data_IF_272497278122
#
_entry.id   IF_272497278122
#
_cell.length_a   1.000
_cell.length_b   1.000
_cell.length_c   1.000
_cell.angle_alpha   90.00
_cell.angle_beta   90.00
_cell.angle_gamma   90.00
#
_symmetry.space_group_name_H-M   'P 1'
#
loop_
_entity.id
_entity.type
_entity.pdbx_description
1 polymer ?
#
# COMPACT_ATOMS: atom_id res chain seq x y z
N UNK A 1 6.97 2.36 -22.15
CA UNK A 1 8.25 2.79 -20.82
C UNK A 1 7.40 3.38 -20.12
N UNK A 2 6.92 4.46 -20.43
CA UNK A 2 6.11 5.19 -19.33
C UNK A 2 5.29 4.68 -18.40
N UNK A 3 4.33 4.13 -19.14
CA UNK A 3 2.64 3.02 -18.51
C UNK A 3 3.22 2.28 -18.06
N UNK A 4 5.06 1.86 -17.78
CA UNK A 4 4.97 0.03 -17.70
C UNK A 4 5.82 0.71 -16.22
N UNK A 5 6.62 1.84 -16.06
CA UNK A 5 7.44 2.51 -14.50
C UNK A 5 5.65 3.15 -13.53
N UNK A 6 4.81 3.58 -14.56
CA UNK A 6 3.87 4.42 -13.71
C UNK A 6 2.80 3.22 -12.77
N UNK A 7 2.72 2.05 -13.84
CA UNK A 7 2.02 0.88 -13.45
C UNK A 7 2.81 0.10 -12.20
N UNK A 8 4.46 0.44 -12.17
CA UNK A 8 4.69 -0.42 -10.96
C UNK A 8 5.03 0.55 -10.01
N UNK A 9 4.95 1.97 -10.20
CA UNK A 9 5.61 2.48 -8.98
C UNK A 9 4.35 3.12 -8.57
N UNK A 10 2.93 3.15 -8.93
CA UNK A 10 1.75 3.00 -8.35
C UNK A 10 1.28 2.47 -6.97
N UNK A 11 1.40 1.41 -7.24
CA UNK A 11 0.89 0.80 -6.23
C UNK A 11 1.98 0.72 -5.02
N UNK A 12 3.40 0.99 -5.24
CA UNK A 12 4.03 1.39 -4.21
C UNK A 12 4.20 2.24 -3.74
N UNK A 13 3.80 3.50 -4.11
CA UNK A 13 3.43 4.79 -3.41
C UNK A 13 2.37 5.02 -3.00
N UNK A 14 1.24 4.28 -3.45
CA UNK A 14 -0.26 4.07 -2.79
C UNK A 14 0.07 3.82 -1.66
N UNK A 15 0.99 2.17 -1.39
CA UNK A 15 1.43 1.81 0.12
C UNK A 15 1.68 2.66 1.15
N UNK A 16 2.97 3.32 0.70
CA UNK A 16 3.52 4.25 1.17
C UNK A 16 2.87 5.22 1.89
N UNK A 17 2.25 5.88 1.08
CA UNK A 17 1.77 7.34 1.26
C UNK A 17 -0.10 6.39 2.46
N UNK A 18 -0.37 5.87 2.11
CA UNK A 18 -1.55 5.13 3.48
C UNK A 18 -0.71 4.82 4.59
N UNK A 19 0.31 3.71 4.21
CA UNK A 19 0.58 3.72 5.71
C UNK A 19 1.75 4.89 6.40
N UNK A 20 1.80 5.74 5.99
CA UNK A 20 3.24 7.02 6.09
C UNK A 20 2.00 7.45 7.16
N UNK A 21 0.68 7.75 6.14
CA UNK A 21 -0.40 9.10 6.93
C UNK A 21 -1.42 8.31 7.92
N UNK A 22 -1.83 7.04 8.02
CA UNK A 22 -2.22 6.35 9.01
C UNK A 22 -1.46 6.26 10.13
N UNK A 23 -0.34 5.90 10.36
CA UNK A 23 0.75 6.10 11.18
C UNK A 23 0.65 7.39 11.68
N UNK A 24 0.89 8.78 10.73
CA UNK A 24 0.87 9.92 11.62
C UNK A 24 -0.14 10.35 12.17
N UNK A 25 -1.74 10.02 11.63
CA UNK A 25 -3.10 10.37 12.31
C UNK A 25 -2.93 9.99 13.57
N UNK A 26 -2.59 8.74 14.09
CA UNK A 26 -2.62 8.55 15.21
C UNK A 26 -1.99 9.37 16.49
N UNK A 27 -0.56 9.62 15.45
CA UNK A 27 0.28 10.76 16.01
C UNK A 27 -0.68 12.31 16.84
N UNK A 28 -0.95 12.50 15.87
CA UNK A 28 -1.91 14.02 15.56
C UNK A 28 -3.34 13.75 16.52
N UNK A 29 -3.86 12.55 16.54
CA UNK A 29 -4.67 12.70 17.11
C UNK A 29 -5.16 13.12 18.57
N UNK A 30 -3.70 13.03 19.30
CA UNK A 30 -3.72 13.22 20.53
C UNK A 30 -4.16 14.63 21.03
N UNK A 31 -3.37 15.87 19.81
CA UNK A 31 -4.03 17.08 20.01
C UNK A 31 -5.64 17.75 19.86
N UNK A 32 -6.05 16.74 19.17
CA UNK A 32 -7.83 16.90 19.00
C UNK A 32 -8.60 16.04 19.77
N UNK A 33 -8.05 15.28 20.76
CA UNK A 33 -8.71 14.15 22.09
C UNK A 33 -9.70 15.02 22.97
N UNK A 34 -9.44 16.68 22.84
CA UNK A 34 -10.91 17.56 23.54
C UNK A 34 -12.41 16.80 23.54
N UNK A 35 -12.24 15.75 22.40
CA UNK A 35 -14.23 15.24 22.35
C UNK A 35 -13.59 13.98 22.65
N UNK A 36 -14.68 14.02 23.99
CA UNK A 36 -14.77 12.82 24.94
C UNK A 36 -15.38 11.69 24.00
N UNK A 37 -14.99 11.20 22.73
CA UNK A 37 -15.84 10.40 22.08
C UNK A 37 -15.07 9.68 20.93
N UNK A 38 -13.97 10.36 20.64
CA UNK A 38 -13.47 9.84 19.05
C UNK A 38 -11.98 9.13 19.66
N UNK A 39 -11.89 8.29 18.73
CA UNK A 39 -10.52 7.11 19.29
C UNK A 39 -9.27 7.41 18.33
N UNK A 40 -8.20 7.53 18.49
CA UNK A 40 -7.04 7.84 17.83
C UNK A 40 -7.36 7.16 16.57
N UNK A 41 -8.02 5.69 16.38
CA UNK A 41 -8.05 4.59 15.36
C UNK A 41 -8.91 5.29 14.15
N UNK A 42 -10.34 6.14 14.99
CA UNK A 42 -11.67 6.98 13.82
C UNK A 42 -10.38 8.05 13.10
N UNK A 43 -9.97 8.70 13.52
CA UNK A 43 -8.69 9.88 13.19
C UNK A 43 -8.00 8.99 11.79
N UNK A 44 -7.34 8.37 12.30
CA UNK A 44 -6.64 7.51 11.25
C UNK A 44 -7.27 6.93 10.03
N UNK A 45 -8.60 6.17 10.40
CA UNK A 45 -9.39 5.85 9.62
C UNK A 45 -9.76 7.03 8.70
N UNK A 46 -10.42 7.76 9.00
CA UNK A 46 -10.82 8.73 8.56
C UNK A 46 -9.68 9.48 7.29
N UNK A 47 -8.53 9.71 7.88
CA UNK A 47 -7.53 10.34 7.20
C UNK A 47 -6.75 8.96 6.03
N UNK A 48 -7.05 7.76 6.67
CA UNK A 48 -6.64 6.41 5.31
C UNK A 48 -7.64 6.62 4.12
N UNK A 49 -8.72 7.27 4.02
CA UNK A 49 -9.90 7.25 3.04
C UNK A 49 -9.71 8.41 2.37
N UNK A 50 -9.13 9.63 3.02
CA UNK A 50 -8.84 10.64 2.51
C UNK A 50 -7.76 10.28 1.28
N UNK A 51 -6.83 10.23 1.67
CA UNK A 51 -5.55 9.70 1.15
C UNK A 51 -5.98 8.52 0.04
N UNK A 52 -6.45 7.71 0.41
CA UNK A 52 -7.05 6.65 -1.15
C UNK A 52 -7.91 7.67 -2.07
N UNK A 53 -8.75 8.40 -1.57
CA UNK A 53 -9.91 9.23 -2.76
C UNK A 53 -8.47 10.04 -3.10
N UNK A 54 -7.73 10.84 -2.38
CA UNK A 54 -6.84 11.61 -3.09
C UNK A 54 -5.45 11.18 -4.35
N UNK A 55 -5.42 9.77 -3.28
CA UNK A 55 -4.86 8.85 -4.51
C UNK A 55 -5.01 8.18 -6.25
N UNK A 56 -6.29 7.82 -5.80
CA UNK A 56 -7.30 7.21 -6.75
C UNK A 56 -7.62 8.69 -7.69
N UNK A 57 -8.29 9.80 -7.07
CA UNK A 57 -8.25 10.84 -7.96
C UNK A 57 -6.82 11.15 -9.11
N UNK A 58 -5.93 11.22 -7.87
CA UNK A 58 -5.05 12.14 -9.04
C UNK A 58 -4.32 10.95 -10.13
N UNK A 59 -4.33 9.46 -9.81
CA UNK A 59 -3.63 8.57 -10.75
C UNK A 59 -5.05 8.18 -11.89
N UNK A 60 -6.44 7.90 -11.62
CA UNK A 60 -7.40 8.53 -12.63
C UNK A 60 -7.37 9.55 -13.39
N UNK A 61 -7.14 10.93 -12.98
CA UNK A 61 -6.87 11.87 -13.85
C UNK A 61 -5.60 11.65 -14.79
N UNK A 62 -4.72 11.40 -13.83
CA UNK A 62 -2.90 10.79 -14.56
C UNK A 62 -3.54 9.89 -15.94
N UNK A 63 -3.90 8.72 -15.51
CA UNK A 63 -3.86 7.88 -17.06
C UNK A 63 -5.39 8.11 -17.60
N UNK A 64 -6.27 9.26 -17.12
CA UNK A 64 -7.22 10.32 -18.19
C UNK A 64 -6.49 10.89 -18.95
N UNK A 65 -5.70 11.65 -18.15
CA UNK A 65 -4.50 12.76 -19.53
C UNK A 65 -3.91 11.57 -20.60
N UNK A 66 -2.81 10.42 -20.11
CA UNK A 66 -2.42 9.86 -20.85
C UNK A 66 -3.51 8.69 -22.16
N UNK A 67 -4.29 8.74 -22.15
CA UNK A 67 -5.62 7.93 -22.87
C UNK A 67 -6.07 9.37 -23.79
N UNK A 68 -6.27 10.39 -23.52
CA UNK A 68 -6.83 12.00 -23.89
C UNK A 68 -5.80 12.06 -25.14
N UNK A 69 -4.43 11.94 -24.65
CA UNK A 69 -3.86 12.40 -25.48
C UNK A 69 -3.05 11.24 -26.77
N UNK A 70 -3.94 10.16 -26.58
CA UNK A 70 -3.47 8.73 -27.15
C UNK A 70 -1.98 8.71 -26.81
N UNK A 71 -1.03 8.60 -25.93
CA UNK A 71 -0.23 8.30 -25.27
C UNK A 71 -0.04 6.86 -25.61
N UNK A 72 -0.84 5.94 -25.18
CA UNK A 72 -0.96 4.56 -24.75
C UNK A 72 -2.49 4.58 -24.68
N UNK A 73 -2.33 3.21 -25.61
CA UNK A 73 -3.68 2.24 -25.55
C UNK A 73 -3.87 1.53 -24.30
N UNK A 74 -3.14 1.20 -23.94
CA UNK A 74 -2.87 0.56 -22.31
C UNK A 74 -3.43 1.47 -21.19
N UNK A 75 -3.77 2.77 -21.21
CA UNK A 75 -4.06 3.83 -19.57
C UNK A 75 -5.77 3.12 -19.81
N UNK A 76 -5.90 2.74 -20.38
CA UNK A 76 -7.57 2.54 -20.04
C UNK A 76 -7.37 0.60 -19.33
N UNK A 77 -7.76 0.31 -18.01
CA UNK A 77 -7.58 -0.84 -17.58
C UNK A 77 -8.40 -1.79 -18.42
N UNK A 78 -7.61 -3.17 -18.82
CA UNK A 78 -8.52 -3.46 -19.71
C UNK A 78 -9.14 -4.77 -18.50
N UNK A 79 -9.10 -5.05 -17.43
CA UNK A 79 -9.81 -5.73 -16.13
C UNK A 79 -10.15 -4.87 -15.30
N UNK A 80 -11.00 -4.51 -15.26
CA UNK A 80 -11.55 -3.55 -13.89
C UNK A 80 -11.69 -3.99 -12.63
N UNK A 81 -12.08 -5.67 -12.69
CA UNK A 81 -11.97 -6.48 -11.57
C UNK A 81 -10.59 -6.48 -10.93
N UNK A 82 -9.81 -6.85 -11.26
CA UNK A 82 -8.26 -6.77 -10.76
C UNK A 82 -7.70 -5.77 -10.67
N UNK A 83 -8.19 -4.30 -11.03
CA UNK A 83 -8.09 -2.84 -10.25
C UNK A 83 -8.69 -2.99 -9.08
N UNK A 84 -10.13 -3.67 -9.07
CA UNK A 84 -10.58 -3.53 -7.71
C UNK A 84 -10.65 -4.39 -6.60
N UNK A 85 -9.83 -5.58 -6.88
CA UNK A 85 -9.35 -6.36 -5.96
C UNK A 85 -8.48 -6.16 -5.54
N UNK A 86 -7.08 -5.49 -6.38
CA UNK A 86 -5.94 -4.79 -5.69
C UNK A 86 -6.59 -3.64 -4.64
N UNK A 87 -7.34 -2.86 -5.10
CA UNK A 87 -7.64 -1.74 -3.83
C UNK A 87 -8.47 -2.78 -2.58
N UNK A 88 -8.82 -3.39 -2.60
CA UNK A 88 -10.02 -3.95 -1.86
C UNK A 88 -8.82 -5.01 -1.05
N UNK A 89 -7.72 -5.28 -1.45
CA UNK A 89 -6.61 -5.66 -0.65
C UNK A 89 -5.85 -5.09 -0.09
N UNK A 90 -5.08 -3.86 -0.89
CA UNK A 90 -3.99 -3.26 -0.73
C UNK A 90 -4.12 -2.03 0.27
N UNK A 91 -5.62 -1.83 0.32
CA UNK A 91 -5.92 -0.17 1.67
C UNK A 91 -5.83 -1.31 3.20
N UNK A 92 -6.50 -2.18 3.35
CA UNK A 92 -6.44 -2.34 4.46
C UNK A 92 -5.18 -3.31 5.07
N UNK A 93 -3.94 -3.43 3.61
CA UNK A 93 -2.50 -4.07 4.23
C UNK A 93 -1.95 -2.77 4.64
N UNK A 94 -1.87 -1.69 3.74
CA UNK A 94 -1.30 -0.64 3.75
C UNK A 94 -1.90 0.07 5.25
N UNK A 95 -3.23 0.13 5.41
CA UNK A 95 -3.30 0.40 6.95
C UNK A 95 -3.02 -0.25 8.27
N UNK A 96 -3.13 -1.82 8.24
CA UNK A 96 -2.22 -2.29 9.52
C UNK A 96 -1.31 -2.00 9.19
N UNK A 97 -0.15 -2.04 8.16
CA UNK A 97 1.22 -1.32 8.23
C UNK A 97 1.24 -0.27 9.09
N UNK A 98 0.39 0.38 8.58
CA UNK A 98 0.37 1.81 9.78
C UNK A 98 0.10 1.93 10.91
N UNK A 99 -0.80 0.96 11.39
CA UNK A 99 -1.15 0.82 12.38
C UNK A 99 0.12 0.46 13.55
N UNK A 100 0.34 -0.73 12.86
CA UNK A 100 1.73 -1.35 13.53
C UNK A 100 3.26 -0.41 13.60
N UNK A 101 3.40 0.51 12.22
CA UNK A 101 4.13 1.52 12.16
C UNK A 101 4.25 2.48 13.74
N UNK A 102 2.95 3.07 13.44
CA UNK A 102 2.27 3.95 14.86
C UNK A 102 2.89 3.33 16.25
N UNK A 103 2.42 2.00 16.63
CA UNK A 103 2.62 1.22 17.62
C UNK A 103 4.32 1.43 17.97
N UNK A 104 5.28 1.02 16.90
CA UNK A 104 6.74 1.24 16.99
C UNK A 104 7.39 2.69 17.39
N UNK A 105 6.43 3.42 15.79
CA UNK A 105 7.22 4.91 16.24
C UNK A 105 6.97 5.28 18.22
N UNK A 106 5.67 4.93 18.71
CA UNK A 106 5.72 5.37 19.79
C UNK A 106 6.41 4.74 21.00
N UNK A 107 7.07 3.58 20.74
CA UNK A 107 7.98 2.89 21.88
C UNK A 107 9.33 3.38 21.07
N UNK A 108 9.66 3.04 20.25
CA UNK A 108 11.01 3.66 19.72
C UNK A 108 10.79 5.05 18.76
N UNK A 109 11.21 6.29 19.17
CA UNK A 109 10.67 7.25 18.29
C UNK A 109 11.78 7.30 17.07
N UNK A 110 13.36 6.47 17.08
CA UNK A 110 14.21 6.72 15.80
C UNK A 110 13.04 5.39 14.61
N UNK A 111 12.14 4.67 14.51
CA UNK A 111 11.49 3.62 13.91
C UNK A 111 10.55 4.54 12.86
N UNK A 112 9.88 6.14 13.29
CA UNK A 112 9.36 6.59 12.18
C UNK A 112 11.16 7.16 11.13
N UNK A 113 11.80 7.34 11.53
CA UNK A 113 12.69 7.78 10.60
C UNK A 113 13.83 6.61 9.91
N UNK A 114 13.90 5.23 10.09
CA UNK A 114 13.99 3.79 9.97
C UNK A 114 12.93 3.23 8.81
N UNK A 115 11.76 3.78 9.19
CA UNK A 115 10.78 3.42 8.12
C UNK A 115 10.93 3.98 6.90
N UNK A 116 10.57 5.67 7.14
CA UNK A 116 10.61 6.28 5.63
C UNK A 116 11.60 6.06 4.86
N UNK A 117 12.83 5.39 5.61
CA UNK A 117 14.29 4.94 5.00
C UNK A 117 14.00 3.59 3.76
N UNK A 118 13.31 2.64 5.00
CA UNK A 118 13.11 1.45 4.32
C UNK A 118 12.04 1.50 3.23
N UNK A 119 10.65 1.97 3.58
CA UNK A 119 9.54 2.28 2.32
C UNK A 119 10.27 2.85 1.21
N UNK A 120 10.97 3.59 1.23
CA UNK A 120 11.75 4.14 -0.09
C UNK A 120 12.49 3.36 -0.95
N UNK A 121 13.66 2.20 0.28
CA UNK A 121 14.31 1.21 -0.80
C UNK A 121 13.03 -0.05 -1.35
N UNK A 122 11.99 -0.18 -0.68
CA UNK A 122 11.25 -1.33 -1.25
C UNK A 122 10.76 -1.21 -2.27
N UNK A 123 10.82 -0.04 -2.76
CA UNK A 123 10.47 0.37 -4.87
C UNK A 123 11.73 -0.61 -5.42
N UNK A 124 12.93 -0.56 -5.04
CA UNK A 124 13.56 -1.37 -5.48
C UNK A 124 13.35 -2.75 -6.03
N UNK A 125 12.69 -3.55 -4.83
CA UNK A 125 12.64 -4.85 -4.40
C UNK A 125 10.89 -5.22 -4.75
N UNK A 126 9.81 -4.36 -5.22
CA UNK A 126 8.67 -4.69 -5.90
C UNK A 126 8.41 -4.90 -6.78
N UNK A 127 9.46 -5.11 -7.63
CA UNK A 127 9.08 -5.42 -9.29
C UNK A 127 8.45 -4.13 -9.74
N UNK A 128 9.15 -3.24 -9.81
CA UNK A 128 8.65 -1.90 -10.24
C UNK A 128 9.19 -1.69 -11.69
N UNK A 129 10.56 -1.98 -11.61
CA UNK A 129 11.33 -1.78 -12.55
C UNK A 129 11.49 -2.71 -13.81
N UNK A 130 11.18 -4.11 -13.52
CA UNK A 130 11.09 -5.40 -14.12
C UNK A 130 10.07 -6.30 -14.10
N UNK A 131 9.89 -7.05 -14.76
CA UNK A 131 8.78 -8.36 -14.73
C UNK A 131 9.53 -9.32 -13.79
N UNK A 132 9.00 -10.07 -12.60
CA UNK A 132 9.74 -10.97 -12.12
C UNK A 132 9.95 -12.43 -12.54
N UNK A 133 9.62 -12.59 -13.57
CA UNK A 133 8.99 -13.72 -14.43
C UNK A 133 10.44 -14.21 -15.60
N UNK A 134 10.74 -12.85 -15.62
CA UNK A 134 11.95 -12.80 -17.02
C UNK A 134 13.61 -13.01 -16.05
N UNK A 135 13.29 -13.13 -14.78
CA UNK A 135 14.79 -12.75 -14.10
C UNK A 135 14.42 -14.23 -13.58
N UNK A 136 16.25 -14.45 -13.89
CA UNK A 136 16.88 -15.85 -13.11
C UNK A 136 16.32 -16.50 -12.12
N UNK A 137 16.37 -17.80 -11.56
CA UNK A 137 15.80 -18.56 -10.74
C UNK A 137 15.99 -17.84 -9.46
N UNK A 138 17.32 -17.36 -8.70
CA UNK A 138 17.69 -16.78 -7.52
C UNK A 138 16.70 -15.95 -6.97
N UNK A 139 16.88 -14.65 -8.15
CA UNK A 139 15.80 -13.53 -8.28
C UNK A 139 14.45 -13.84 -8.17
N UNK A 140 13.89 -14.55 -8.33
CA UNK A 140 12.64 -14.95 -8.23
C UNK A 140 12.04 -15.39 -6.92
N UNK A 141 12.92 -16.61 -6.81
CA UNK A 141 12.46 -16.66 -5.40
C UNK A 141 12.62 -15.35 -3.97
N UNK A 142 13.44 -14.98 -4.26
CA UNK A 142 13.98 -13.94 -3.36
C UNK A 142 12.51 -12.52 -3.17
N UNK A 143 12.40 -12.41 -4.40
CA UNK A 143 11.42 -11.44 -4.93
C UNK A 143 9.98 -11.68 -4.47
N UNK A 144 9.73 -13.03 -4.80
CA UNK A 144 8.57 -13.71 -4.30
C UNK A 144 7.90 -13.62 -3.09
N UNK A 145 9.07 -13.74 -1.95
CA UNK A 145 8.61 -13.63 -0.49
C UNK A 145 8.39 -11.87 -0.16
N UNK A 146 8.77 -10.61 -1.47
CA UNK A 146 7.88 -9.31 -1.03
C UNK A 146 6.29 -10.09 -1.42
N UNK A 147 5.41 -9.54 -0.52
CA UNK A 147 4.08 -9.27 -1.12
C UNK A 147 3.33 -8.57 -1.82
N UNK A 148 4.65 -7.08 -1.58
CA UNK A 148 4.10 -5.84 -2.50
C UNK A 148 4.40 -5.49 -4.06
N UNK A 149 5.46 -7.00 -4.67
CA UNK A 149 5.61 -7.68 -5.62
C UNK A 149 4.15 -8.18 -5.96
N UNK A 150 3.53 -8.90 -5.23
CA UNK A 150 2.80 -9.38 -5.76
C UNK A 150 1.24 -8.45 -5.52
N UNK A 151 1.19 -7.57 -5.14
CA UNK A 151 0.23 -6.19 -5.78
C UNK A 151 0.72 -5.33 -6.79
N UNK A 152 1.93 -5.10 -6.70
CA UNK A 152 2.36 -4.61 -8.13
C UNK A 152 1.77 -5.67 -9.42
N UNK A 153 2.28 -6.97 -9.54
CA UNK A 153 1.63 -7.61 -10.62
C UNK A 153 0.39 -7.70 -10.44
N UNK A 154 -0.53 -7.84 -9.58
CA UNK A 154 -1.90 -8.20 -9.13
C UNK A 154 -2.53 -6.66 -9.94
N UNK A 155 -1.80 -5.35 -9.76
CA UNK A 155 -2.37 -4.49 -10.53
C UNK A 155 -2.03 -3.92 -12.15
N UNK A 156 -0.59 -4.68 -12.52
CA UNK A 156 -0.40 -4.90 -13.85
C UNK A 156 -1.17 -5.34 -14.94
N UNK A 157 -1.95 -6.94 -13.96
CA UNK A 157 -3.05 -7.91 -14.36
C UNK A 157 -4.22 -7.27 -14.81
N UNK A 158 -4.39 -5.84 -14.61
CA UNK A 158 -5.46 -4.99 -14.80
C UNK A 158 -4.95 -4.48 -16.07
N UNK A 159 -3.93 -3.65 -16.54
CA UNK A 159 -3.82 -3.16 -17.48
C UNK A 159 -3.19 -3.95 -19.24
N UNK A 160 -2.48 -4.91 -18.62
CA UNK A 160 -2.22 -5.61 -19.24
C UNK A 160 -2.36 -7.28 -19.35
N UNK A 161 -3.45 -7.67 -20.87
CA UNK A 161 -3.94 -8.57 -20.60
C UNK A 161 -2.78 -9.68 -20.82
N UNK A 162 -1.71 -9.80 -21.48
CA UNK A 162 -0.94 -10.76 -20.75
C UNK A 162 0.41 -10.65 -20.85
N UNK A 163 0.24 -10.02 -19.21
CA UNK A 163 1.12 -9.84 -18.16
C UNK A 163 1.47 -11.23 -17.04
N UNK A 164 2.43 -11.95 -17.41
CA UNK A 164 2.75 -13.09 -17.12
C UNK A 164 2.78 -13.35 -15.02
N UNK A 165 1.18 -14.01 -14.87
CA UNK A 165 1.38 -14.23 -13.65
C UNK A 165 1.88 -15.75 -12.88
N UNK A 166 2.50 -16.38 -13.43
CA UNK A 166 3.15 -17.63 -12.67
C UNK A 166 3.37 -17.34 -10.93
N UNK A 167 4.07 -16.15 -10.91
CA UNK A 167 4.67 -15.91 -9.41
C UNK A 167 3.66 -15.03 -8.80
N UNK A 168 2.73 -14.98 -9.44
CA UNK A 168 1.49 -14.33 -8.59
C UNK A 168 0.21 -14.79 -7.86
N UNK A 169 0.45 -14.66 -6.57
CA UNK A 169 -0.42 -15.48 -5.48
C UNK A 169 -0.93 -14.84 -5.19
N UNK A 170 -2.44 -14.65 -5.37
CA UNK A 170 -3.35 -13.73 -4.62
C UNK A 170 -3.98 -14.19 -3.06
N UNK A 171 -3.45 -15.68 -3.00
CA UNK A 171 -3.93 -16.08 -1.59
C UNK A 171 -2.96 -15.27 -0.68
N UNK A 172 -1.32 -15.96 -1.24
CA UNK A 172 -0.18 -15.04 -0.54
C UNK A 172 -0.74 -13.97 0.13
N UNK A 173 -1.22 -12.72 -0.60
CA UNK A 173 -1.42 -11.48 -0.75
C UNK A 173 -2.87 -11.38 0.48
N UNK A 174 -3.48 -12.29 0.24
CA UNK A 174 -4.93 -12.05 1.63
C UNK A 174 -4.36 -12.56 2.47
N UNK A 175 -3.65 -13.36 2.66
CA UNK A 175 -2.96 -13.25 4.63
C UNK A 175 -1.88 -12.84 4.56
N UNK A 176 -1.06 -11.98 3.82
CA UNK A 176 -0.11 -10.75 4.39
C UNK A 176 -1.32 -9.61 4.82
N UNK A 177 -2.15 -9.30 4.17
CA UNK A 177 -3.54 -8.38 4.11
C UNK A 177 -4.04 -8.67 6.11
N UNK A 178 -4.54 -10.28 6.09
CA UNK A 178 -5.51 -10.15 7.34
C UNK A 178 -4.37 -10.49 8.36
N UNK A 179 -3.60 -11.10 8.37
CA UNK A 179 -2.20 -10.64 9.30
C UNK A 179 -1.64 -9.88 9.56
N UNK A 180 -1.58 -8.50 8.61
CA UNK A 180 -0.96 -7.20 9.30
C UNK A 180 -2.08 -6.43 9.77
N UNK A 181 -3.36 -6.70 9.55
CA UNK A 181 -4.28 -5.95 9.91
C UNK A 181 -4.75 -6.44 11.24
N UNK A 182 -5.01 -7.67 11.07
CA UNK A 182 -5.02 -8.67 12.99
C UNK A 182 -3.87 -7.77 13.83
N UNK A 183 -2.73 -7.59 13.21
CA UNK A 183 -1.52 -7.56 14.57
C UNK A 183 -1.56 -5.90 14.50
N UNK A 184 -1.75 -4.87 13.22
CA UNK A 184 -2.11 -3.50 13.69
C UNK A 184 -3.19 -3.05 14.64
N UNK A 185 -4.56 -3.82 14.21
CA UNK A 185 -5.38 -3.57 15.15
C UNK A 185 -5.14 -4.09 16.66
N UNK A 186 -4.66 -5.13 16.80
CA UNK A 186 -4.19 -5.59 18.52
C UNK A 186 -3.08 -5.23 18.80
N UNK A 187 -2.01 -3.87 18.17
CA UNK A 187 -1.12 -3.26 19.03
C UNK A 187 -1.86 -2.13 19.06
N UNK A 188 -2.70 -1.38 18.14
CA UNK A 188 -3.89 -0.10 18.68
C UNK A 188 -4.32 -0.45 19.81
N UNK A 189 -4.68 -1.52 19.81
CA UNK A 189 -5.62 -1.85 20.92
C UNK A 189 -5.10 -1.76 22.34
N UNK A 190 -3.56 -2.38 22.50
CA UNK A 190 -2.90 -2.58 23.33
C UNK A 190 -2.02 -1.09 23.58
N UNK A 191 -1.80 -0.47 22.79
CA UNK A 191 -1.83 0.94 22.92
C UNK A 191 -2.14 1.76 23.35
N UNK A 192 -3.53 1.49 23.47
CA UNK A 192 -4.79 2.36 23.94
C UNK A 192 -4.86 2.20 25.66
N UNK A 193 -5.15 0.56 25.84
CA UNK A 193 -4.55 0.23 27.71
C UNK A 193 -3.64 1.32 28.10
N UNK A 194 -2.60 1.17 27.97
CA UNK A 194 -1.25 2.43 28.12
C UNK A 194 -1.54 3.71 28.22
N UNK A 195 -2.63 3.96 27.18
CA UNK A 195 -2.60 5.91 27.37
C UNK A 195 -3.65 6.09 28.30
N UNK A 196 -4.24 5.11 28.91
CA UNK A 196 -5.96 5.40 29.87
C UNK A 196 -5.47 4.76 31.54
N UNK A 197 -4.18 4.06 31.39
CA UNK A 197 -4.04 3.55 32.65
C UNK A 197 -2.62 4.58 33.29
#
# INVERSE_FOLDING_TARGET
>A
MLLFITTGIFPVLFFRTISIRAASAIEASKSVTTIPSIEPIDYSIARTVVEVLTFSLTFITFFAIIALFELSKLAIPYNILALLQFMFLMVPFAFGIGLINSFLSYIFPVWKTAWSFVARIQIFFSAVFYIPEYMPPAVKEVVAYNPIMHFVSLFRTAFYPTYPTHLLSVSYIVWWTAGTLIVGLALERALRIHRHG
#
